data_IF_127203376356
#
_entry.id   IF_127203376356
#
_cell.length_a   1.000
_cell.length_b   1.000
_cell.length_c   1.000
_cell.angle_alpha   90.00
_cell.angle_beta   90.00
_cell.angle_gamma   90.00
#
_symmetry.space_group_name_H-M   'P 1'
#
loop_
_entity.id
_entity.type
_entity.pdbx_description
1 polymer ?
#
# COMPACT_ATOMS: atom_id res chain seq x y z
N UNK A 1 20.36 -33.47 21.23
CA UNK A 1 20.03 -32.61 19.98
C UNK A 1 18.74 -32.64 19.46
N UNK A 2 17.90 -31.88 19.13
CA UNK A 2 16.44 -32.14 19.01
C UNK A 2 16.35 -31.01 17.57
N UNK A 3 16.23 -31.85 16.20
CA UNK A 3 16.42 -30.48 15.05
C UNK A 3 14.91 -29.87 15.10
N UNK A 4 15.28 -28.79 15.12
CA UNK A 4 14.34 -27.72 14.75
C UNK A 4 14.32 -27.01 13.07
N UNK A 5 13.21 -27.85 12.73
CA UNK A 5 13.60 -27.51 11.22
C UNK A 5 12.58 -26.38 10.82
N UNK A 6 12.99 -24.84 11.01
CA UNK A 6 12.35 -23.63 10.10
C UNK A 6 12.43 -23.90 9.04
N UNK A 7 11.21 -23.87 8.39
CA UNK A 7 10.24 -23.66 7.26
C UNK A 7 10.10 -22.18 7.00
N UNK A 8 11.08 -22.08 6.36
CA UNK A 8 10.91 -20.06 5.61
C UNK A 8 10.30 -20.41 3.90
N UNK A 9 9.13 -20.39 4.53
CA UNK A 9 8.21 -20.00 3.00
C UNK A 9 8.49 -18.61 2.60
N UNK A 10 9.20 -18.72 1.61
CA UNK A 10 9.44 -17.40 0.38
C UNK A 10 8.56 -17.29 -1.11
N UNK A 11 7.43 -16.30 -0.56
CA UNK A 11 6.08 -16.29 -1.74
C UNK A 11 6.86 -15.06 -2.52
N UNK A 12 7.39 -15.90 -3.55
CA UNK A 12 8.03 -15.04 -4.96
C UNK A 12 6.47 -15.05 -6.19
N UNK A 13 6.31 -13.83 -6.08
CA UNK A 13 5.44 -13.99 -7.16
C UNK A 13 6.17 -13.97 -8.50
N UNK A 14 5.63 -14.40 -10.10
CA UNK A 14 6.33 -14.64 -10.88
C UNK A 14 5.46 -13.06 -11.72
N UNK A 15 6.89 -12.35 -11.62
CA UNK A 15 6.21 -11.40 -13.35
C UNK A 15 6.19 -12.14 -14.77
N UNK A 16 4.84 -12.27 -15.26
CA UNK A 16 5.16 -12.86 -16.36
C UNK A 16 5.30 -12.04 -17.87
N UNK A 17 6.20 -12.20 -18.54
CA UNK A 17 7.20 -11.73 -19.81
C UNK A 17 5.49 -11.62 -20.84
N UNK A 18 5.64 -10.43 -21.36
CA UNK A 18 5.04 -9.90 -23.02
C UNK A 18 5.06 -9.76 -24.05
N UNK A 19 4.72 -10.74 -25.04
CA UNK A 19 5.47 -10.59 -26.07
C UNK A 19 4.20 -9.67 -26.83
N UNK A 20 4.59 -9.02 -27.95
CA UNK A 20 3.87 -8.48 -28.62
C UNK A 20 3.30 -9.37 -29.85
N UNK A 21 1.76 -8.67 -30.42
CA UNK A 21 1.08 -9.64 -31.49
C UNK A 21 0.11 -8.30 -31.49
N UNK A 22 -0.32 -8.45 -32.87
CA UNK A 22 -0.97 -7.09 -33.50
C UNK A 22 -2.41 -6.27 -33.71
N UNK A 23 -2.36 -5.36 -33.79
CA UNK A 23 -3.48 -4.65 -33.84
C UNK A 23 -4.31 -4.83 -35.25
N UNK A 24 -5.76 -4.86 -34.99
CA UNK A 24 -6.74 -4.88 -36.45
C UNK A 24 -8.19 -4.20 -35.98
N UNK A 25 -8.74 -4.23 -36.32
CA UNK A 25 -10.15 -3.10 -36.71
C UNK A 25 -11.40 -3.26 -36.23
N UNK A 26 -12.12 -2.74 -35.62
CA UNK A 26 -13.32 -2.31 -35.81
C UNK A 26 -14.27 -2.59 -36.94
N UNK A 27 -15.23 -3.08 -37.14
CA UNK A 27 -16.49 -2.70 -37.70
C UNK A 27 -17.27 -4.01 -37.32
N UNK A 28 -18.85 -3.59 -37.21
CA UNK A 28 -19.79 -3.72 -36.11
C UNK A 28 -20.75 -5.21 -36.98
N UNK A 29 -21.02 -6.42 -36.49
CA UNK A 29 -22.68 -7.64 -36.64
C UNK A 29 -23.10 -7.59 -35.13
N UNK A 30 -24.73 -7.15 -35.48
CA UNK A 30 -25.07 -7.49 -33.97
C UNK A 30 -25.67 -8.76 -33.72
N UNK A 31 -25.86 -8.93 -32.14
CA UNK A 31 -27.33 -9.78 -32.01
C UNK A 31 -27.26 -9.14 -30.16
N UNK A 32 -28.67 -8.49 -30.13
CA UNK A 32 -29.09 -8.21 -29.20
C UNK A 32 -29.02 -8.09 -27.71
N UNK A 33 -28.30 -7.63 -27.20
CA UNK A 33 -27.86 -7.42 -25.84
C UNK A 33 -28.09 -6.13 -25.45
N UNK A 34 -28.39 -5.08 -25.73
CA UNK A 34 -28.08 -3.82 -25.28
C UNK A 34 -29.24 -3.29 -24.20
N UNK A 35 -28.28 -3.28 -23.07
CA UNK A 35 -29.15 -2.62 -21.31
C UNK A 35 -29.93 -3.95 -20.48
N UNK A 36 -29.33 -5.14 -21.17
CA UNK A 36 -29.53 -6.55 -20.39
C UNK A 36 -29.24 -6.52 -18.99
N UNK A 37 -30.07 -6.45 -17.81
CA UNK A 37 -29.22 -6.74 -16.62
C UNK A 37 -29.05 -8.10 -16.93
N UNK A 38 -27.80 -7.98 -15.77
CA UNK A 38 -26.85 -9.64 -15.92
C UNK A 38 -26.73 -9.76 -14.52
N UNK A 39 -26.18 -10.96 -13.54
CA UNK A 39 -25.78 -10.96 -12.85
C UNK A 39 -24.51 -11.82 -12.48
N UNK A 40 -23.09 -11.67 -11.92
CA UNK A 40 -22.56 -12.29 -11.62
C UNK A 40 -22.28 -13.62 -11.12
N UNK A 41 -21.50 -14.53 -11.44
CA UNK A 41 -22.60 -15.92 -11.22
C UNK A 41 -20.85 -15.91 -10.19
N UNK A 42 -19.77 -16.22 -10.22
CA UNK A 42 -18.42 -16.60 -9.80
C UNK A 42 -18.10 -15.50 -8.63
N UNK A 43 -17.69 -16.34 -7.89
CA UNK A 43 -16.84 -15.43 -6.00
C UNK A 43 -16.31 -14.29 -6.46
N UNK A 44 -15.65 -13.78 -7.49
CA UNK A 44 -14.94 -12.85 -8.12
C UNK A 44 -14.58 -13.34 -9.66
N UNK A 45 -14.79 -11.91 -10.21
CA UNK A 45 -14.43 -11.46 -11.79
C UNK A 45 -13.42 -10.20 -11.51
N UNK A 46 -12.28 -10.17 -12.39
CA UNK A 46 -11.84 -8.97 -13.08
C UNK A 46 -12.92 -8.49 -14.13
N UNK A 47 -13.10 -6.89 -13.89
CA UNK A 47 -13.43 -6.13 -14.92
C UNK A 47 -12.32 -6.02 -15.89
N UNK A 48 -11.99 -6.33 -17.08
CA UNK A 48 -11.10 -5.98 -17.87
C UNK A 48 -10.79 -4.39 -18.55
N UNK A 49 -10.24 -4.39 -19.26
CA UNK A 49 -10.18 -3.05 -20.12
C UNK A 49 -10.27 -3.21 -21.59
N UNK A 50 -10.59 -4.44 -22.06
CA UNK A 50 -10.96 -5.05 -23.01
C UNK A 50 -11.08 -6.46 -23.00
N UNK A 51 -11.45 -7.12 -24.07
CA UNK A 51 -12.36 -8.85 -24.27
C UNK A 51 -10.93 -10.01 -24.77
N UNK A 52 -10.03 -10.06 -23.44
CA UNK A 52 -9.29 -10.91 -23.22
C UNK A 52 -8.62 -10.41 -22.28
N UNK A 53 -7.79 -11.96 -21.59
CA UNK A 53 -7.09 -12.08 -20.87
C UNK A 53 -5.86 -10.96 -20.65
N UNK A 54 -5.73 -10.84 -21.54
CA UNK A 54 -4.15 -9.87 -21.65
C UNK A 54 -4.44 -8.38 -21.81
N UNK A 55 -5.65 -7.79 -21.82
CA UNK A 55 -6.48 -6.72 -21.27
C UNK A 55 -6.22 -6.45 -19.59
N UNK A 56 -5.45 -5.38 -19.17
CA UNK A 56 -5.50 -5.02 -17.87
C UNK A 56 -6.85 -4.21 -17.26
N UNK A 57 -6.88 -5.16 -15.69
CA UNK A 57 -8.22 -5.22 -14.91
C UNK A 57 -8.14 -3.87 -14.42
N UNK A 58 -9.43 -3.14 -14.54
CA UNK A 58 -9.69 -2.14 -14.53
C UNK A 58 -10.55 -1.90 -12.72
N UNK A 59 -11.45 -3.12 -12.52
CA UNK A 59 -11.75 -3.37 -11.12
C UNK A 59 -11.99 -4.79 -10.98
N UNK A 60 -12.47 -4.92 -9.26
CA UNK A 60 -13.51 -6.34 -9.66
C UNK A 60 -14.48 -6.09 -9.22
N UNK A 61 -15.80 -7.31 -9.20
CA UNK A 61 -16.73 -7.70 -9.42
C UNK A 61 -17.10 -8.67 -8.57
N UNK A 62 -18.01 -9.12 -7.83
CA UNK A 62 -18.50 -9.84 -6.85
C UNK A 62 -19.64 -11.45 -6.94
N UNK A 63 -19.27 -12.00 -6.12
CA UNK A 63 -20.84 -13.06 -7.14
C UNK A 63 -22.02 -12.19 -6.29
N UNK A 64 -22.86 -12.01 -7.13
CA UNK A 64 -24.43 -11.54 -7.20
C UNK A 64 -24.48 -10.36 -7.20
N UNK A 65 -23.08 -9.73 -7.67
CA UNK A 65 -23.09 -8.18 -8.44
C UNK A 65 -24.30 -8.27 -9.41
N UNK A 66 -24.98 -6.87 -9.57
CA UNK A 66 -26.01 -6.32 -10.49
C UNK A 66 -25.26 -5.61 -11.74
N UNK A 67 -24.86 -6.25 -12.69
CA UNK A 67 -23.94 -6.17 -13.88
C UNK A 67 -25.18 -5.23 -14.82
N UNK A 68 -24.81 -4.22 -15.78
CA UNK A 68 -25.51 -3.87 -16.93
C UNK A 68 -24.47 -4.07 -18.24
N UNK A 69 -24.98 -5.89 -19.05
CA UNK A 69 -24.88 -5.72 -20.56
C UNK A 69 -24.72 -4.82 -21.30
N UNK A 70 -23.62 -4.79 -21.92
CA UNK A 70 -23.94 -4.09 -23.32
C UNK A 70 -23.78 -4.25 -24.88
N UNK A 71 -23.05 -4.78 -24.23
CA UNK A 71 -22.63 -6.13 -25.78
C UNK A 71 -21.80 -7.51 -25.99
N UNK A 72 -21.27 -8.31 -26.60
CA UNK A 72 -20.78 -9.08 -26.87
C UNK A 72 -19.62 -8.78 -27.28
N UNK A 73 -18.63 -9.58 -27.46
CA UNK A 73 -17.03 -9.54 -28.37
C UNK A 73 -17.56 -10.26 -29.75
N UNK A 74 -16.78 -9.96 -30.65
CA UNK A 74 -16.99 -10.58 -31.80
C UNK A 74 -17.13 -12.28 -31.59
N UNK A 75 -16.00 -12.54 -30.66
CA UNK A 75 -15.81 -13.93 -30.25
C UNK A 75 -16.97 -14.20 -29.52
N UNK A 76 -18.27 -13.62 -29.26
CA UNK A 76 -19.21 -14.24 -28.27
C UNK A 76 -18.10 -14.53 -27.14
N UNK A 77 -17.14 -14.66 -26.42
CA UNK A 77 -16.47 -14.74 -25.14
C UNK A 77 -16.47 -13.79 -24.36
N UNK A 78 -16.81 -12.81 -24.78
CA UNK A 78 -16.72 -11.52 -23.53
C UNK A 78 -17.45 -10.77 -23.84
N UNK A 79 -18.28 -10.07 -22.59
CA UNK A 79 -19.53 -9.05 -22.47
C UNK A 79 -19.06 -7.53 -21.75
N UNK A 80 -19.51 -7.15 -23.17
CA UNK A 80 -18.87 -5.63 -21.92
C UNK A 80 -19.88 -5.54 -21.40
N UNK A 81 -19.67 -5.11 -19.97
CA UNK A 81 -20.72 -4.64 -18.71
C UNK A 81 -20.13 -3.10 -17.91
N UNK A 82 -21.05 -2.45 -17.40
CA UNK A 82 -20.55 -1.53 -17.20
C UNK A 82 -21.24 -2.01 -15.37
N UNK A 83 -20.40 -1.86 -14.16
CA UNK A 83 -20.70 -2.06 -13.03
C UNK A 83 -20.16 -1.19 -12.10
N UNK A 84 -21.55 -0.46 -11.34
CA UNK A 84 -20.79 0.56 -10.51
C UNK A 84 -20.10 1.77 -10.78
N UNK A 85 -20.62 1.94 -11.48
CA UNK A 85 -20.40 3.40 -12.90
C UNK A 85 -18.82 2.72 -13.56
N UNK A 86 -18.10 1.95 -13.95
CA UNK A 86 -16.85 1.11 -14.07
C UNK A 86 -17.57 0.76 -15.47
N UNK A 87 -17.06 0.71 -16.89
CA UNK A 87 -17.29 0.17 -18.03
C UNK A 87 -16.22 -0.95 -18.68
N UNK A 88 -16.06 -2.25 -18.62
CA UNK A 88 -15.26 -3.21 -19.05
C UNK A 88 -15.85 -4.48 -19.28
N UNK A 89 -14.62 -5.22 -19.22
CA UNK A 89 -15.24 -6.61 -20.46
C UNK A 89 -15.36 -7.54 -19.25
N UNK A 90 -16.11 -8.79 -19.19
CA UNK A 90 -16.28 -10.01 -18.17
C UNK A 90 -16.30 -11.35 -19.10
N UNK A 91 -15.77 -12.47 -18.57
CA UNK A 91 -15.96 -13.48 -19.92
C UNK A 91 -17.54 -13.81 -19.71
N UNK A 92 -18.18 -14.46 -20.64
CA UNK A 92 -19.26 -14.65 -20.95
C UNK A 92 -20.03 -15.48 -20.09
N UNK A 93 -19.38 -16.35 -19.73
CA UNK A 93 -19.64 -17.66 -18.45
C UNK A 93 -19.50 -16.91 -17.41
N UNK A 94 -18.91 -16.14 -17.17
CA UNK A 94 -18.83 -15.28 -15.43
C UNK A 94 -20.48 -14.56 -15.17
N UNK A 95 -21.17 -14.26 -15.89
CA UNK A 95 -22.33 -13.70 -16.08
C UNK A 95 -23.22 -13.84 -16.43
N UNK A 96 -24.51 -14.39 -15.43
CA UNK A 96 -26.19 -14.74 -16.34
C UNK A 96 -27.16 -13.57 -16.46
N UNK A 97 -27.57 -13.67 -17.24
CA UNK A 97 -28.03 -12.62 -18.43
C UNK A 97 -29.29 -12.87 -17.76
N UNK A 98 -29.88 -11.66 -16.86
CA UNK A 98 -31.32 -12.08 -16.63
C UNK A 98 -32.80 -11.45 -17.57
N UNK A 99 -33.79 -11.94 -17.71
CA UNK A 99 -34.61 -11.40 -18.55
C UNK A 99 -34.85 -10.12 -18.18
N UNK A 100 -35.14 -9.70 -19.36
CA UNK A 100 -35.70 -8.11 -18.96
C UNK A 100 -37.38 -8.45 -18.77
N UNK A 101 -37.39 -7.94 -17.48
CA UNK A 101 -38.92 -7.59 -16.60
C UNK A 101 -39.62 -6.74 -17.16
N UNK A 102 -41.05 -6.73 -17.66
CA UNK A 102 -41.68 -5.69 -18.10
C UNK A 102 -41.96 -4.98 -16.81
N UNK A 103 -42.43 -3.78 -16.81
CA UNK A 103 -42.56 -2.75 -15.85
C UNK A 103 -43.98 -3.36 -14.88
N UNK A 104 -43.61 -3.83 -14.07
CA UNK A 104 -44.91 -4.31 -13.42
C UNK A 104 -45.36 -3.24 -12.65
N UNK A 105 -46.30 -2.81 -12.91
CA UNK A 105 -47.61 -1.89 -12.21
C UNK A 105 -48.14 -1.95 -10.94
N UNK A 106 -47.39 -1.98 -10.04
CA UNK A 106 -47.69 -2.45 -9.10
C UNK A 106 -46.60 -2.07 -7.42
N UNK A 107 -45.34 -0.74 -7.52
CA UNK A 107 -44.81 -0.27 -6.61
C UNK A 107 -45.68 0.83 -5.44
N UNK A 108 -46.93 0.31 -4.96
CA UNK A 108 -47.16 1.16 -4.41
C UNK A 108 -47.23 0.26 -2.85
N UNK A 109 -46.03 1.24 -2.54
CA UNK A 109 -46.13 1.27 -0.63
C UNK A 109 -45.88 -0.09 -0.31
N UNK A 110 -44.67 -0.51 0.03
CA UNK A 110 -44.11 -1.71 0.95
C UNK A 110 -44.20 -0.91 2.24
N UNK A 111 -45.33 -0.73 3.09
CA UNK A 111 -45.74 -0.23 4.26
C UNK A 111 -44.61 -1.35 5.28
N UNK A 112 -43.68 -1.82 5.16
CA UNK A 112 -42.22 -2.70 6.16
C UNK A 112 -41.17 -1.63 6.33
N UNK A 113 -40.67 -0.68 5.25
CA UNK A 113 -39.62 -0.07 5.11
C UNK A 113 -40.34 1.58 6.47
N UNK A 114 -40.97 2.00 6.78
CA UNK A 114 -41.20 3.45 6.83
C UNK A 114 -41.52 2.73 8.81
N UNK A 115 -41.44 1.83 9.43
CA UNK A 115 -41.14 1.40 10.49
C UNK A 115 -40.29 1.92 11.32
N UNK A 116 -38.63 1.79 10.40
CA UNK A 116 -37.66 1.66 11.18
C UNK A 116 -36.90 3.15 11.42
N UNK A 117 -37.35 4.18 10.61
CA UNK A 117 -37.37 5.40 10.54
C UNK A 117 -37.44 6.18 11.73
N UNK A 118 -39.09 6.05 11.91
CA UNK A 118 -40.33 6.81 12.53
C UNK A 118 -39.84 6.70 14.29
N UNK A 119 -38.84 6.29 15.14
CA UNK A 119 -38.64 6.15 16.20
C UNK A 119 -37.53 6.56 17.04
N UNK A 120 -36.72 7.62 16.41
CA UNK A 120 -35.29 8.08 17.35
C UNK A 120 -34.71 9.35 16.40
N UNK A 121 -35.07 10.21 17.25
CA UNK A 121 -34.08 11.83 16.56
C UNK A 121 -33.12 11.68 17.76
N UNK A 122 -32.08 12.39 17.29
CA UNK A 122 -30.39 12.68 17.72
C UNK A 122 -30.42 14.03 18.26
N UNK A 123 -30.46 14.64 19.19
CA UNK A 123 -29.95 16.24 19.58
C UNK A 123 -28.62 16.46 18.86
N UNK A 124 -28.08 17.78 18.52
CA UNK A 124 -27.28 18.25 18.24
C UNK A 124 -25.77 17.99 19.29
N UNK A 125 -25.78 17.25 20.11
CA UNK A 125 -24.69 16.77 21.26
C UNK A 125 -25.34 15.16 20.57
N UNK A 126 -25.46 15.08 19.92
CA UNK A 126 -25.85 13.08 19.75
C UNK A 126 -26.17 12.34 20.85
N UNK A 127 -26.92 12.42 21.38
CA UNK A 127 -27.72 11.80 22.53
C UNK A 127 -29.28 11.60 21.46
N UNK A 128 -29.72 10.51 21.84
CA UNK A 128 -30.67 9.41 21.37
C UNK A 128 -31.67 9.95 21.84
N UNK A 129 -33.18 10.52 21.00
CA UNK A 129 -34.78 10.54 22.26
C UNK A 129 -35.33 9.85 21.47
N UNK A 130 -36.21 9.52 22.21
CA UNK A 130 -37.30 9.12 21.47
C UNK A 130 -38.57 9.94 21.44
N UNK A 131 -39.93 9.26 20.38
CA UNK A 131 -40.24 10.25 19.81
C UNK A 131 -41.42 10.82 20.30
N UNK A 132 -41.39 10.76 21.62
CA UNK A 132 -42.28 11.18 22.48
C UNK A 132 -41.59 12.63 23.35
N UNK A 133 -40.10 12.58 22.92
CA UNK A 133 -39.39 13.52 23.47
C UNK A 133 -38.43 13.67 25.30
N UNK A 134 -38.37 11.81 25.69
CA UNK A 134 -38.51 11.93 26.93
C UNK A 134 -36.98 11.46 26.67
N UNK A 135 -36.06 11.49 27.61
CA UNK A 135 -34.58 11.20 27.59
C UNK A 135 -34.51 9.74 28.18
N UNK A 136 -33.90 9.06 27.11
CA UNK A 136 -33.57 7.51 27.54
C UNK A 136 -32.66 7.51 28.32
N UNK A 137 -32.69 7.04 29.47
CA UNK A 137 -31.21 7.08 30.03
C UNK A 137 -29.93 6.21 29.40
N UNK A 138 -29.13 6.44 29.73
CA UNK A 138 -27.62 5.38 29.09
C UNK A 138 -27.52 4.77 30.17
N UNK A 139 -27.50 3.50 30.08
CA UNK A 139 -28.01 1.99 30.78
C UNK A 139 -26.40 2.26 31.61
N UNK A 140 -26.93 2.43 32.40
CA UNK A 140 -25.92 1.85 33.65
C UNK A 140 -25.45 0.78 34.03
N UNK A 141 -24.21 0.40 33.07
CA UNK A 141 -23.66 -1.40 33.41
C UNK A 141 -22.53 -1.31 34.88
N UNK A 142 -23.07 -1.63 36.11
CA UNK A 142 -22.56 -2.35 37.20
C UNK A 142 -21.03 -1.74 37.18
N UNK A 143 -20.66 -1.44 38.60
CA UNK A 143 -19.21 -1.23 39.29
C UNK A 143 -19.39 -2.38 39.99
N UNK A 144 -18.19 -3.11 39.76
CA UNK A 144 -17.52 -4.11 40.67
C UNK A 144 -16.29 -3.84 41.05
N UNK A 145 -16.62 -3.70 42.73
CA UNK A 145 -15.96 -3.72 43.73
C UNK A 145 -15.05 -5.14 43.82
N UNK A 146 -13.69 -4.75 43.36
CA UNK A 146 -12.65 -6.54 43.98
C UNK A 146 -11.34 -5.25 44.69
N UNK A 147 -11.90 -5.25 46.00
CA UNK A 147 -11.27 -6.47 47.10
C UNK A 147 -9.88 -6.23 47.04
N UNK A 148 -9.10 -5.60 48.05
CA UNK A 148 -7.80 -5.11 48.52
C UNK A 148 -7.42 -6.12 48.40
N UNK A 149 -5.98 -6.49 48.68
CA UNK A 149 -4.80 -7.40 49.02
C UNK A 149 -3.95 -7.68 47.66
N UNK A 150 -2.73 -7.50 47.37
CA UNK A 150 -1.59 -7.87 47.24
C UNK A 150 -0.32 -7.22 47.21
N UNK A 151 0.16 -7.56 48.61
CA UNK A 151 1.86 -6.76 48.73
C UNK A 151 3.02 -7.07 47.52
N UNK A 152 3.18 -5.56 47.03
CA UNK A 152 4.11 -5.04 46.72
C UNK A 152 5.12 -4.74 46.97
N UNK A 153 5.99 -5.49 47.79
CA UNK A 153 7.74 -4.80 48.07
C UNK A 153 8.18 -5.71 47.95
N UNK A 154 8.73 -6.35 47.45
CA UNK A 154 10.24 -6.76 47.19
C UNK A 154 10.77 -6.41 45.30
N UNK A 155 11.31 -5.80 45.86
CA UNK A 155 12.13 -5.42 44.30
C UNK A 155 13.42 -5.39 44.65
N UNK A 156 14.52 -6.71 44.16
CA UNK A 156 15.91 -6.73 44.52
C UNK A 156 17.09 -5.97 43.87
N UNK A 157 17.88 -5.11 44.15
CA UNK A 157 18.64 -4.14 44.08
C UNK A 157 19.39 -5.04 42.60
N UNK A 158 19.47 -4.49 41.51
CA UNK A 158 20.34 -4.11 40.17
C UNK A 158 21.44 -4.24 40.68
N UNK A 159 22.56 -5.09 41.17
CA UNK A 159 23.62 -5.29 40.91
C UNK A 159 24.75 -6.41 39.97
N UNK A 160 25.19 -5.73 39.05
CA UNK A 160 26.35 -6.40 38.24
C UNK A 160 26.44 -7.17 37.66
N UNK A 161 26.72 -7.27 35.85
CA UNK A 161 27.94 -7.94 35.37
C UNK A 161 28.09 -9.45 35.04
N UNK A 162 27.89 -9.57 33.00
CA UNK A 162 28.43 -10.48 32.61
C UNK A 162 27.54 -11.67 31.51
N UNK A 163 27.34 -11.33 30.73
CA UNK A 163 27.80 -12.66 29.58
C UNK A 163 26.83 -13.63 29.55
N UNK A 164 25.59 -13.45 29.56
CA UNK A 164 24.23 -14.42 29.49
C UNK A 164 24.43 -14.60 27.15
N UNK A 165 25.40 -15.38 26.69
CA UNK A 165 24.90 -15.32 25.43
C UNK A 165 23.94 -16.31 25.25
N UNK A 166 22.32 -15.70 25.20
CA UNK A 166 21.06 -15.74 24.93
C UNK A 166 20.73 -16.36 23.75
N UNK A 167 20.94 -17.76 23.03
CA UNK A 167 20.97 -18.07 21.90
C UNK A 167 19.54 -18.32 21.34
N UNK A 168 18.88 -17.23 20.56
CA UNK A 168 17.44 -17.12 19.83
C UNK A 168 17.10 -15.69 20.22
N UNK A 169 18.16 -14.28 19.74
CA UNK A 169 17.43 -13.50 20.20
C UNK A 169 16.40 -13.30 19.27
N UNK A 170 14.91 -13.12 19.47
CA UNK A 170 13.47 -12.84 18.44
C UNK A 170 13.16 -11.51 18.90
N UNK A 171 13.13 -10.22 18.27
CA UNK A 171 12.81 -8.85 18.53
C UNK A 171 11.90 -8.36 17.64
N UNK A 172 10.65 -8.80 18.38
CA UNK A 172 9.83 -7.79 16.93
C UNK A 172 9.23 -6.32 17.39
N UNK A 173 8.99 -5.54 16.65
CA UNK A 173 8.80 -4.16 16.79
C UNK A 173 7.72 -3.82 16.30
N UNK A 174 6.70 -3.06 16.00
CA UNK A 174 5.84 -2.23 15.58
C UNK A 174 5.84 -1.06 15.81
N UNK A 175 5.84 -0.25 14.84
CA UNK A 175 5.81 1.82 15.04
C UNK A 175 4.71 2.25 14.07
N UNK A 176 4.16 3.15 15.09
CA UNK A 176 3.41 4.02 13.86
C UNK A 176 4.06 5.63 14.55
N UNK A 177 3.69 6.48 12.95
CA UNK A 177 4.09 7.65 12.63
C UNK A 177 3.68 8.47 11.82
N UNK A 178 4.63 9.37 11.34
CA UNK A 178 4.57 10.48 9.88
C UNK A 178 5.34 10.21 9.28
N UNK A 179 5.24 9.99 7.56
CA UNK A 179 6.31 10.14 6.80
C UNK A 179 5.70 11.10 5.73
N UNK A 180 6.83 11.36 5.06
CA UNK A 180 6.61 12.41 3.66
C UNK A 180 7.84 11.88 2.82
N UNK A 181 6.71 11.79 1.51
CA UNK A 181 6.92 10.97 0.42
C UNK A 181 7.22 12.40 -0.47
N UNK A 182 8.10 12.57 -1.69
CA UNK A 182 8.44 13.42 -1.90
C UNK A 182 8.81 12.45 -3.49
N UNK A 183 8.62 12.98 -4.52
CA UNK A 183 8.41 12.42 -6.01
C UNK A 183 8.56 12.79 -7.00
N UNK A 184 9.87 13.07 -7.77
CA UNK A 184 10.35 14.33 -8.60
C UNK A 184 10.18 12.98 -9.97
N UNK A 185 9.39 13.08 -11.01
CA UNK A 185 9.42 12.67 -12.29
C UNK A 185 9.76 13.75 -13.09
N UNK A 186 10.99 13.13 -14.25
CA UNK A 186 11.40 14.23 -15.07
C UNK A 186 11.36 13.62 -16.64
N UNK A 187 10.43 13.82 -17.19
CA UNK A 187 10.38 13.49 -17.93
C UNK A 187 11.11 13.92 -19.86
N UNK A 188 11.16 12.89 -20.65
CA UNK A 188 11.64 13.30 -21.97
C UNK A 188 10.78 14.41 -22.64
N UNK A 189 9.50 14.24 -22.49
CA UNK A 189 8.74 15.26 -23.45
C UNK A 189 9.11 16.69 -22.90
N UNK A 190 8.56 17.12 -24.41
CA UNK A 190 8.67 18.68 -24.29
C UNK A 190 8.08 19.15 -23.04
N UNK A 191 8.70 20.31 -22.89
CA UNK A 191 8.32 21.55 -21.70
C UNK A 191 6.48 21.49 -21.39
N UNK A 192 6.23 21.14 -22.63
CA UNK A 192 4.53 21.54 -22.32
C UNK A 192 3.61 20.19 -21.99
N UNK A 193 4.38 19.15 -21.64
CA UNK A 193 3.92 17.72 -21.16
C UNK A 193 3.42 18.00 -19.48
N UNK A 194 2.33 17.73 -19.76
CA UNK A 194 2.15 17.61 -17.69
C UNK A 194 3.30 16.87 -16.66
N UNK A 195 3.73 15.86 -17.68
CA UNK A 195 5.11 15.17 -17.16
C UNK A 195 6.26 15.40 -17.08
N UNK A 196 6.34 17.15 -17.52
CA UNK A 196 7.65 17.85 -17.73
C UNK A 196 8.59 17.07 -16.11
N UNK A 197 7.69 18.10 -15.21
CA UNK A 197 8.49 18.07 -14.02
C UNK A 197 6.72 17.83 -13.01
N UNK A 198 6.70 16.61 -12.34
CA UNK A 198 5.55 16.56 -11.75
C UNK A 198 6.86 16.06 -10.55
N UNK A 199 6.13 17.03 -9.46
CA UNK A 199 6.51 17.31 -8.19
C UNK A 199 5.01 16.84 -6.68
N UNK A 200 5.94 15.35 -6.82
CA UNK A 200 4.31 14.92 -5.40
C UNK A 200 5.06 15.80 -4.51
N UNK A 201 4.69 16.06 -3.13
CA UNK A 201 5.07 16.19 -2.05
C UNK A 201 3.85 15.81 -1.13
N UNK A 202 3.86 15.19 0.21
CA UNK A 202 2.85 14.16 0.45
C UNK A 202 3.44 14.03 1.63
N UNK A 203 2.75 14.14 3.15
CA UNK A 203 2.68 13.87 4.54
C UNK A 203 1.30 13.37 4.86
N UNK A 204 1.77 12.15 5.58
CA UNK A 204 1.07 11.38 6.27
C UNK A 204 1.11 10.06 7.03
N UNK A 205 -0.02 9.43 7.57
CA UNK A 205 0.47 8.33 8.32
C UNK A 205 1.22 7.00 7.78
N UNK A 206 2.17 7.25 8.85
CA UNK A 206 2.73 5.24 8.24
C UNK A 206 2.65 4.31 9.59
N UNK A 207 2.58 3.02 9.04
CA UNK A 207 2.80 1.99 9.99
C UNK A 207 3.86 1.22 9.96
N UNK A 208 4.71 0.39 10.64
CA UNK A 208 6.04 -0.45 10.18
C UNK A 208 6.43 -1.65 11.23
N UNK A 209 5.93 -2.63 10.59
CA UNK A 209 6.35 -3.92 11.30
C UNK A 209 7.77 -4.42 11.40
N UNK A 210 8.57 -4.88 11.84
CA UNK A 210 10.35 -4.86 11.97
C UNK A 210 10.04 -6.55 12.91
N UNK A 211 10.99 -7.16 12.11
CA UNK A 211 11.28 -8.23 12.84
C UNK A 211 12.87 -8.80 12.70
N UNK A 212 13.50 -8.62 14.22
CA UNK A 212 14.83 -9.20 14.20
C UNK A 212 15.23 -10.64 14.79
N UNK A 213 16.29 -11.14 13.98
CA UNK A 213 16.55 -12.81 14.62
C UNK A 213 18.21 -12.59 14.49
N UNK A 214 18.57 -12.72 16.05
CA UNK A 214 20.00 -13.16 15.97
C UNK A 214 20.21 -14.50 16.14
N UNK A 215 20.40 -15.47 14.96
CA UNK A 215 21.03 -16.78 15.31
C UNK A 215 22.26 -16.75 15.78
N UNK A 216 23.07 -16.00 16.11
CA UNK A 216 24.34 -16.26 16.72
C UNK A 216 24.58 -14.64 16.97
N UNK A 217 26.16 -14.60 17.59
CA UNK A 217 26.33 -13.47 18.32
C UNK A 217 26.85 -12.37 17.10
N UNK A 218 26.65 -12.63 16.27
CA UNK A 218 27.50 -11.63 15.38
C UNK A 218 26.90 -11.40 14.08
N UNK A 219 25.55 -12.44 13.64
CA UNK A 219 24.66 -12.47 12.61
C UNK A 219 23.12 -12.48 13.03
N UNK A 220 22.82 -11.49 12.26
CA UNK A 220 21.85 -10.85 12.49
C UNK A 220 20.59 -11.31 11.12
N UNK A 221 19.58 -11.65 11.43
CA UNK A 221 18.29 -11.33 10.19
C UNK A 221 17.42 -10.44 9.73
N UNK A 222 17.22 -9.73 9.68
CA UNK A 222 16.38 -8.37 9.79
C UNK A 222 15.59 -8.25 8.87
N UNK A 223 13.89 -8.29 9.21
CA UNK A 223 12.62 -8.20 7.47
C UNK A 223 12.05 -6.62 8.19
N UNK A 224 11.68 -6.11 7.18
CA UNK A 224 10.39 -4.71 7.98
C UNK A 224 10.01 -4.68 6.99
N UNK A 225 8.39 -4.17 7.24
CA UNK A 225 7.27 -4.08 6.30
C UNK A 225 6.69 -2.32 6.62
N UNK A 226 6.54 -1.48 5.41
CA UNK A 226 6.81 -0.24 5.87
C UNK A 226 4.89 -0.36 5.19
N UNK A 227 4.05 0.66 5.74
CA UNK A 227 2.56 0.88 5.04
C UNK A 227 2.55 2.34 5.31
N UNK A 228 2.45 2.83 4.23
CA UNK A 228 2.61 4.82 4.47
C UNK A 228 1.18 4.90 3.29
N UNK A 229 0.12 5.10 4.24
CA UNK A 229 -1.06 5.24 2.95
C UNK A 229 -1.70 6.97 3.56
N UNK A 230 -1.93 7.79 2.72
CA UNK A 230 -2.19 8.80 2.72
C UNK A 230 -3.63 8.99 2.47
N UNK A 231 -3.79 10.19 3.29
CA UNK A 231 -5.58 10.66 2.71
C UNK A 231 -5.30 11.37 1.47
N UNK A 232 -6.26 11.86 0.93
CA UNK A 232 -6.01 12.87 -0.71
C UNK A 232 -5.17 13.63 -0.26
N UNK A 233 -3.83 13.62 -0.78
CA UNK A 233 -2.91 14.81 -0.83
C UNK A 233 -3.12 14.97 -2.34
N UNK A 234 -3.22 17.07 -1.87
CA UNK A 234 -3.16 17.76 -2.93
C UNK A 234 -1.95 17.70 -3.40
N UNK A 235 -1.48 17.64 -4.56
CA UNK A 235 -0.38 17.55 -5.80
C UNK A 235 -0.56 18.85 -6.39
N UNK A 236 0.65 19.81 -6.28
CA UNK A 236 0.61 21.32 -7.20
C UNK A 236 1.36 20.97 -8.50
N UNK A 237 0.21 20.42 -9.03
CA UNK A 237 0.29 20.37 -10.88
C UNK A 237 0.90 21.41 -11.50
N UNK A 238 2.30 21.51 -11.42
CA UNK A 238 3.10 23.38 -11.70
C UNK A 238 3.04 23.57 -13.49
N UNK A 239 2.00 22.27 -14.28
CA UNK A 239 2.19 23.11 -15.51
C UNK A 239 0.67 22.56 -16.17
N UNK A 240 -0.17 22.85 -15.36
CA UNK A 240 -1.99 23.11 -15.78
C UNK A 240 -1.42 24.25 -15.70
N UNK A 241 -1.52 25.66 -16.96
CA UNK A 241 -1.39 26.62 -17.30
C UNK A 241 -1.83 27.60 -16.45
N UNK A 242 -2.40 27.40 -15.38
CA UNK A 242 -2.76 28.56 -13.82
C UNK A 242 -2.75 27.89 -12.71
N UNK A 243 -1.44 27.08 -12.61
CA UNK A 243 -1.21 26.26 -11.06
C UNK A 243 -2.37 25.57 -10.22
N UNK A 244 -3.10 25.49 -11.20
CA UNK A 244 -4.31 24.04 -10.67
C UNK A 244 -3.87 22.95 -9.79
N UNK A 245 -4.36 23.35 -8.30
CA UNK A 245 -4.46 22.06 -7.07
C UNK A 245 -4.81 20.75 -7.73
N UNK A 246 -4.36 19.79 -8.20
CA UNK A 246 -5.40 18.35 -8.50
C UNK A 246 -5.03 17.41 -6.85
N UNK A 247 -6.02 17.13 -6.20
CA UNK A 247 -5.89 16.07 -5.57
C UNK A 247 -5.52 14.94 -5.60
N UNK A 248 -4.67 14.16 -5.52
CA UNK A 248 -4.24 12.79 -6.03
C UNK A 248 -3.71 11.93 -4.61
N UNK A 249 -4.52 10.51 -4.30
CA UNK A 249 -4.19 10.14 -3.61
C UNK A 249 -3.05 9.48 -3.66
N UNK A 250 -2.02 9.09 -2.79
CA UNK A 250 -0.83 8.35 -2.88
C UNK A 250 -0.39 7.34 -1.53
N UNK A 251 -0.59 5.49 -2.00
CA UNK A 251 -0.17 5.38 -1.55
C UNK A 251 1.30 4.30 -1.56
N UNK A 252 2.06 4.04 -0.65
CA UNK A 252 3.35 3.68 -0.74
C UNK A 252 3.75 2.81 0.37
N UNK A 253 4.53 1.53 -0.09
CA UNK A 253 4.81 0.41 0.62
C UNK A 253 6.09 0.58 0.23
N UNK A 254 6.80 -0.24 1.46
CA UNK A 254 8.38 -1.01 1.61
C UNK A 254 8.56 -2.20 2.74
N UNK A 255 9.09 -3.09 1.54
CA UNK A 255 9.31 -4.18 2.17
C UNK A 255 10.86 -4.60 2.17
N UNK A 256 11.52 -4.91 3.11
CA UNK A 256 13.28 -4.95 2.81
C UNK A 256 13.44 -6.12 4.12
N UNK A 257 14.76 -7.16 3.53
CA UNK A 257 14.86 -8.19 4.00
C UNK A 257 16.78 -7.61 4.19
N UNK A 258 17.62 -8.26 5.34
CA UNK A 258 18.83 -7.88 5.54
C UNK A 258 19.31 -9.07 6.11
N UNK A 259 20.71 -8.85 5.69
CA UNK A 259 21.48 -10.20 6.97
C UNK A 259 22.50 -9.03 7.04
N UNK A 260 22.68 -9.09 8.88
CA UNK A 260 23.89 -8.19 9.07
C UNK A 260 25.04 -9.01 9.68
N UNK A 261 26.54 -8.96 9.37
CA UNK A 261 27.50 -8.94 10.51
C UNK A 261 27.60 -7.84 11.26
N UNK A 262 28.11 -8.50 12.70
CA UNK A 262 28.09 -7.30 14.17
C UNK A 262 29.14 -8.13 14.51
N UNK A 263 29.90 -7.06 14.83
CA UNK A 263 31.30 -7.35 15.95
C UNK A 263 30.47 -6.40 17.62
N UNK A 264 30.50 -6.89 18.22
CA UNK A 264 30.36 -6.35 19.38
C UNK A 264 31.38 -5.11 19.77
N UNK A 265 31.45 -4.24 20.39
CA UNK A 265 32.69 -3.51 21.24
C UNK A 265 32.44 -3.01 22.71
N UNK A 266 32.91 -2.57 23.51
CA UNK A 266 32.70 -2.35 24.95
C UNK A 266 31.11 -1.82 24.96
N UNK A 267 30.97 -0.88 24.55
CA UNK A 267 29.78 -0.57 24.63
C UNK A 267 28.94 0.18 23.71
N UNK A 268 28.94 -1.07 22.80
CA UNK A 268 28.31 -1.18 21.84
C UNK A 268 28.46 -1.99 20.47
N UNK A 269 27.79 -2.16 19.21
CA UNK A 269 28.49 -2.93 17.67
C UNK A 269 28.85 -2.15 16.76
N UNK A 270 29.54 -2.41 15.82
CA UNK A 270 29.67 -2.02 15.02
C UNK A 270 29.17 -3.19 13.94
N UNK A 271 29.13 -3.08 12.38
CA UNK A 271 28.58 -4.06 11.58
C UNK A 271 28.09 -3.36 10.07
N UNK A 272 28.62 -4.86 9.30
CA UNK A 272 27.84 -4.53 8.05
C UNK A 272 26.76 -5.31 7.51
N UNK A 273 26.14 -5.07 6.46
CA UNK A 273 24.95 -5.57 6.21
C UNK A 273 24.48 -5.78 5.14
N UNK A 274 23.87 -6.71 3.97
CA UNK A 274 23.57 -6.65 2.59
C UNK A 274 22.02 -7.80 2.83
N UNK A 275 21.30 -6.90 1.99
CA UNK A 275 20.25 -6.87 1.92
C UNK A 275 19.41 -6.66 0.46
N UNK A 276 17.94 -7.10 0.72
CA UNK A 276 17.16 -6.88 -1.07
C UNK A 276 15.75 -5.08 -0.15
N UNK A 277 15.52 -5.13 -0.79
CA UNK A 277 14.18 -4.11 -0.41
C UNK A 277 13.39 -3.97 -1.66
N UNK A 278 11.95 -4.27 -1.37
CA UNK A 278 10.63 -3.99 -2.29
C UNK A 278 10.48 -2.73 -2.01
N UNK A 279 9.92 -1.52 -3.16
CA UNK A 279 8.99 -0.27 -3.04
C UNK A 279 8.14 -0.69 -3.73
N UNK A 280 6.86 0.08 -3.40
CA UNK A 280 5.76 0.01 -4.17
C UNK A 280 4.96 1.52 -4.21
N UNK A 281 4.75 2.12 -4.79
CA UNK A 281 4.31 3.72 -5.21
C UNK A 281 3.13 3.57 -6.23
N UNK A 282 1.98 3.76 -5.56
CA UNK A 282 0.95 4.06 -5.94
C UNK A 282 0.12 5.55 -6.08
N UNK A 283 -0.50 6.28 -7.35
CA UNK A 283 -1.11 7.41 -7.29
C UNK A 283 -2.43 7.02 -8.22
N UNK A 284 -3.09 7.77 -7.17
CA UNK A 284 -4.76 7.57 -7.87
C UNK A 284 -5.37 8.83 -7.51
N UNK A 285 -5.57 9.46 -8.64
CA UNK A 285 -6.79 10.71 -9.24
C UNK A 285 -8.07 10.03 -8.64
N UNK A 286 -8.52 11.66 -7.91
CA UNK A 286 -10.29 10.71 -7.72
C UNK A 286 -11.39 11.40 -9.08
N UNK A 287 -11.04 12.28 -9.84
CA UNK A 287 -11.71 13.30 -10.77
C UNK A 287 -11.13 14.34 -11.67
N UNK A 288 -11.06 15.11 -12.19
CA UNK A 288 -11.68 14.05 -13.77
C UNK A 288 -11.03 13.65 -14.30
N UNK A 289 -9.76 13.62 -14.59
CA UNK A 289 -9.03 12.20 -15.38
C UNK A 289 -8.06 11.28 -14.89
N UNK A 290 -8.76 10.05 -14.54
CA UNK A 290 -7.54 9.08 -14.44
C UNK A 290 -6.82 9.08 -14.36
N UNK A 291 -5.83 9.14 -13.47
CA UNK A 291 -4.13 8.61 -13.50
C UNK A 291 -3.76 8.12 -12.40
N UNK A 292 -4.05 6.88 -12.97
CA UNK A 292 -3.07 5.47 -12.61
C UNK A 292 -1.90 4.93 -12.58
N UNK A 293 -1.29 5.75 -11.46
CA UNK A 293 0.33 5.14 -12.16
C UNK A 293 0.91 4.29 -10.93
N UNK A 294 1.51 3.16 -10.73
CA UNK A 294 1.98 2.56 -9.99
C UNK A 294 3.48 2.28 -10.45
N UNK A 295 4.48 2.59 -9.52
CA UNK A 295 5.88 2.09 -10.10
C UNK A 295 6.17 1.56 -8.52
N UNK A 296 6.89 -0.06 -9.09
CA UNK A 296 7.69 -0.71 -8.08
C UNK A 296 9.12 -0.81 -8.41
N UNK A 297 9.30 -0.82 -7.60
CA UNK A 297 11.28 -1.21 -7.32
C UNK A 297 11.51 -1.99 -6.94
N UNK A 298 12.63 -3.07 -7.07
CA UNK A 298 13.15 -3.80 -6.27
C UNK A 298 14.97 -3.65 -6.72
N UNK A 299 15.26 -3.54 -4.98
CA UNK A 299 16.85 -2.83 -5.07
C UNK A 299 17.78 -3.83 -4.50
N UNK A 300 18.97 -4.16 -4.79
CA UNK A 300 19.89 -4.34 -3.72
C UNK A 300 20.76 -3.43 -2.92
N UNK A 301 20.96 -3.92 -1.56
CA UNK A 301 20.82 -2.91 -0.44
C UNK A 301 22.13 -3.41 0.18
N UNK A 302 23.10 -2.32 0.18
CA UNK A 302 24.43 -2.75 1.09
C UNK A 302 24.96 -1.72 2.14
N UNK A 303 25.78 -2.16 3.26
CA UNK A 303 25.75 -0.79 4.04
C UNK A 303 26.43 -1.26 5.51
N UNK A 304 26.58 -0.13 6.61
CA UNK A 304 27.22 -0.56 7.79
C UNK A 304 26.18 -0.26 8.75
N UNK A 305 26.47 -0.19 10.10
CA UNK A 305 24.67 -0.15 10.99
C UNK A 305 26.35 0.01 12.54
N UNK A 306 25.55 0.67 13.39
CA UNK A 306 26.15 1.39 14.97
C UNK A 306 25.40 0.82 15.81
N UNK A 307 25.37 0.18 16.60
CA UNK A 307 24.34 0.42 17.87
C UNK A 307 25.58 0.63 19.21
N UNK A 308 24.69 1.30 20.16
CA UNK A 308 25.24 2.05 21.48
C UNK A 308 24.60 1.80 22.38
N UNK A 309 24.48 1.43 23.51
CA UNK A 309 24.03 1.06 24.60
C UNK A 309 24.58 2.48 25.90
N UNK A 310 23.65 3.32 26.44
CA UNK A 310 23.49 4.06 27.50
C UNK A 310 22.74 3.44 28.63
N UNK A 311 22.71 2.33 29.47
CA UNK A 311 22.03 2.35 30.61
C UNK A 311 21.10 1.35 29.81
N UNK A 312 19.51 2.19 30.25
CA UNK A 312 18.10 1.47 29.65
C UNK A 312 18.07 2.03 28.59
N UNK A 313 19.22 2.87 27.58
CA UNK A 313 18.77 3.24 26.34
C UNK A 313 19.90 2.69 25.16
N UNK A 314 18.77 1.93 24.15
CA UNK A 314 19.83 1.74 22.86
C UNK A 314 19.61 2.72 22.03
N UNK A 315 20.80 3.18 21.43
CA UNK A 315 21.08 4.17 19.97
C UNK A 315 21.33 2.87 19.31
N UNK A 316 20.46 3.16 17.75
CA UNK A 316 21.37 2.31 16.27
C UNK A 316 20.96 3.28 15.17
N UNK A 317 22.16 3.14 14.15
CA UNK A 317 22.27 4.02 13.39
C UNK A 317 22.72 2.81 12.10
N UNK A 318 22.38 3.08 11.04
CA UNK A 318 22.43 2.62 9.93
C UNK A 318 22.33 3.55 8.62
N UNK A 319 23.21 3.09 7.43
CA UNK A 319 23.17 3.57 6.72
C UNK A 319 24.12 2.70 5.47
N UNK A 320 23.08 3.14 4.38
CA UNK A 320 23.98 1.93 3.08
C UNK A 320 23.54 2.56 1.90
N UNK A 321 23.79 2.36 0.72
CA UNK A 321 23.51 2.21 -0.63
C UNK A 321 22.24 1.15 -1.21
N UNK A 322 21.88 1.86 -1.81
CA UNK A 322 20.72 1.20 -3.23
C UNK A 322 21.12 0.96 -4.29
N UNK A 323 20.61 -0.11 -4.91
CA UNK A 323 21.21 -0.02 -6.11
C UNK A 323 19.97 -0.96 -7.03
N UNK A 324 18.99 -0.37 -7.54
CA UNK A 324 18.09 -0.74 -8.31
C UNK A 324 18.32 -2.18 -8.93
N UNK A 325 17.78 -3.22 -8.72
CA UNK A 325 17.96 -4.13 -9.81
C UNK A 325 16.50 -4.28 -10.94
N UNK A 326 15.35 -4.10 -10.26
CA UNK A 326 14.20 -4.17 -10.96
C UNK A 326 13.17 -2.93 -10.78
N UNK A 327 12.60 -2.22 -12.18
CA UNK A 327 12.17 -0.97 -12.25
C UNK A 327 10.65 -1.28 -13.15
N UNK A 328 9.73 -1.25 -12.58
CA UNK A 328 8.47 -1.29 -13.57
C UNK A 328 7.62 -0.14 -13.15
N UNK A 329 6.61 0.56 -13.90
CA UNK A 329 5.49 1.50 -13.80
C UNK A 329 4.62 0.75 -14.54
N UNK A 330 3.41 0.71 -14.38
CA UNK A 330 1.86 0.46 -15.02
C UNK A 330 1.47 1.84 -15.22
N UNK A 331 1.04 1.86 -16.03
CA UNK A 331 0.21 1.20 -17.09
C UNK A 331 1.47 0.93 -17.98
N UNK A 332 2.71 1.20 -17.80
CA UNK A 332 4.07 1.03 -19.05
C UNK A 332 4.71 -0.66 -18.72
N UNK A 333 5.32 -0.84 -19.96
CA UNK A 333 6.53 -1.70 -19.45
C UNK A 333 7.78 -1.79 -18.51
N UNK A 334 8.32 -2.57 -17.98
CA UNK A 334 9.34 -2.34 -17.47
C UNK A 334 10.24 -1.99 -18.21
N UNK A 335 11.20 -0.94 -17.33
CA UNK A 335 12.45 -0.41 -17.49
C UNK A 335 13.47 -0.97 -17.28
N UNK A 336 14.64 -0.38 -18.02
CA UNK A 336 16.23 -1.16 -17.26
C UNK A 336 16.54 -0.14 -16.66
N UNK A 337 17.19 -0.41 -15.03
CA UNK A 337 16.59 -0.03 -13.76
C UNK A 337 18.28 1.19 -13.74
N UNK A 338 18.70 1.72 -14.68
CA UNK A 338 20.29 2.45 -13.98
C UNK A 338 19.68 3.46 -13.29
N UNK A 339 20.54 3.34 -11.74
CA UNK A 339 20.23 4.60 -11.40
C UNK A 339 21.21 4.07 -9.81
N UNK A 340 21.00 4.98 -8.93
CA UNK A 340 21.46 4.92 -7.22
C UNK A 340 20.79 5.38 -6.27
N UNK A 341 20.73 4.60 -5.06
CA UNK A 341 19.98 4.91 -4.38
C UNK A 341 21.17 5.14 -2.63
N UNK A 342 20.61 6.15 -1.44
CA UNK A 342 20.78 5.43 0.06
C UNK A 342 19.72 5.66 0.23
N UNK A 343 20.17 4.82 1.96
CA UNK A 343 19.18 5.06 3.21
C UNK A 343 19.92 5.30 4.42
N UNK A 344 19.06 5.91 4.87
CA UNK A 344 19.68 5.76 6.63
C UNK A 344 18.51 5.70 7.51
N UNK A 345 19.25 5.40 8.56
CA UNK A 345 17.87 5.27 9.61
C UNK A 345 18.28 5.14 11.30
N UNK A 346 17.81 5.85 11.90
CA UNK A 346 18.26 6.21 13.31
C UNK A 346 16.99 5.28 14.11
N UNK A 347 17.85 5.08 15.35
CA UNK A 347 16.42 4.34 16.74
C UNK A 347 17.49 4.56 17.60
N UNK A 348 16.03 5.18 18.72
CA UNK A 348 16.44 5.32 19.92
C UNK A 348 15.27 4.64 20.79
N UNK A 349 15.99 3.24 21.86
CA UNK A 349 14.61 2.58 21.96
C UNK A 349 14.92 2.82 23.60
N UNK A 350 14.12 3.07 24.33
CA UNK A 350 14.37 2.68 25.88
C UNK A 350 13.78 1.96 26.98
N UNK A 351 14.49 1.05 27.15
CA UNK A 351 14.14 -0.65 27.93
C UNK A 351 13.46 0.16 29.25
N UNK A 352 11.84 -0.87 29.28
CA UNK A 352 11.53 -0.19 30.53
C UNK A 352 10.81 -1.32 31.58
N UNK A 353 11.24 -2.73 30.45
CA UNK A 353 11.43 -4.23 31.08
C UNK A 353 12.27 -5.19 30.45
N UNK A 354 13.17 -5.98 30.98
CA UNK A 354 13.87 -6.89 30.12
C UNK A 354 13.46 -7.01 28.96
N UNK A 355 12.09 -7.46 28.25
CA UNK A 355 11.86 -8.05 26.99
C UNK A 355 10.86 -6.92 26.27
N UNK A 356 10.76 -5.77 27.11
CA UNK A 356 9.73 -4.12 26.26
C UNK A 356 10.61 -3.23 26.20
N UNK A 357 10.58 -2.37 25.16
CA UNK A 357 10.81 -0.99 25.04
C UNK A 357 9.85 -0.39 24.32
N UNK A 358 9.92 1.25 24.53
CA UNK A 358 9.46 2.09 23.61
C UNK A 358 10.58 2.39 22.96
N UNK A 359 10.53 2.72 21.73
CA UNK A 359 11.67 3.26 20.64
C UNK A 359 11.17 4.07 19.54
N UNK A 360 11.91 5.31 19.24
CA UNK A 360 11.71 6.12 18.53
C UNK A 360 12.58 6.08 16.96
N UNK A 361 11.73 6.09 16.36
CA UNK A 361 12.56 5.41 14.73
C UNK A 361 12.54 6.89 13.74
N UNK A 362 13.56 6.67 13.13
CA UNK A 362 13.51 8.08 11.84
C UNK A 362 14.54 7.48 10.62
N UNK A 363 13.68 7.04 9.34
CA UNK A 363 14.25 6.84 7.95
C UNK A 363 14.30 7.68 7.37
N UNK A 364 15.01 7.85 6.21
CA UNK A 364 15.56 8.46 5.05
C UNK A 364 15.94 7.16 4.09
N UNK A 365 15.16 7.52 3.30
CA UNK A 365 15.60 6.73 1.73
C UNK A 365 15.42 7.89 0.68
N UNK A 366 16.28 7.69 -0.34
CA UNK A 366 16.33 8.14 -1.99
C UNK A 366 16.85 7.41 -3.03
N UNK A 367 15.90 6.70 -4.08
CA UNK A 367 16.44 6.05 -4.69
C UNK A 367 16.27 7.16 -6.32
N UNK A 368 17.50 6.96 -7.26
CA UNK A 368 16.87 7.38 -8.52
C UNK A 368 17.35 6.64 -9.25
N UNK A 369 16.10 6.09 -10.12
CA UNK A 369 15.74 5.35 -10.98
C UNK A 369 15.35 6.21 -12.48
N UNK A 370 16.50 5.82 -13.44
CA UNK A 370 15.81 6.38 -14.82
C UNK A 370 15.77 5.05 -15.54
N UNK A 371 14.77 5.69 -16.34
CA UNK A 371 14.04 4.63 -17.42
C UNK A 371 14.50 4.96 -18.48
N UNK A 372 15.14 4.30 -19.07
CA UNK A 372 15.78 3.92 -20.31
C UNK A 372 15.00 2.54 -21.14
N UNK A 373 13.73 2.40 -21.51
CA UNK A 373 12.83 1.87 -22.49
C UNK A 373 11.97 2.75 -23.42
N UNK A 374 11.57 1.93 -24.39
CA UNK A 374 10.93 2.55 -25.36
C UNK A 374 9.09 2.59 -24.87
N UNK A 375 9.31 2.66 -23.60
CA UNK A 375 7.49 3.07 -22.89
C UNK A 375 6.80 3.73 -23.56
N UNK A 376 5.89 3.83 -24.43
CA UNK A 376 5.84 4.95 -25.00
C UNK A 376 3.86 5.56 -23.70
N UNK A 377 3.65 6.43 -23.44
CA UNK A 377 2.64 6.93 -22.82
C UNK A 377 2.42 8.16 -23.78
N UNK A 378 0.91 7.78 -24.22
CA UNK A 378 0.50 8.85 -25.31
C UNK A 378 -0.47 9.48 -24.35
N UNK A 379 -0.19 11.03 -24.14
CA UNK A 379 -0.66 11.96 -23.79
C UNK A 379 -1.98 12.39 -23.93
N UNK A 380 -3.24 11.56 -23.67
CA UNK A 380 -4.04 11.51 -23.48
C UNK A 380 -5.18 12.86 -23.25
N UNK A 381 -4.35 14.00 -22.61
CA UNK A 381 -4.60 14.69 -22.20
C UNK A 381 -4.67 16.08 -23.36
N UNK A 382 -3.94 16.19 -24.05
CA UNK A 382 -3.58 17.17 -25.25
C UNK A 382 -5.21 16.50 -26.06
N UNK A 383 -5.68 17.73 -27.18
CA UNK A 383 -6.41 17.47 -27.75
C UNK A 383 -6.03 18.23 -29.43
N UNK A 384 -6.06 17.15 -30.38
CA UNK A 384 -6.12 15.75 -30.58
C UNK A 384 -4.80 15.25 -29.63
N UNK A 385 -5.16 14.00 -29.63
CA UNK A 385 -3.61 13.34 -28.42
C UNK A 385 -2.68 13.53 -29.53
N UNK A 386 -1.87 14.11 -28.61
CA UNK A 386 -0.26 14.10 -29.79
C UNK A 386 0.03 12.51 -29.71
N UNK A 387 0.31 12.07 -30.88
CA UNK A 387 0.93 10.82 -30.86
C UNK A 387 2.29 10.30 -30.51
N UNK A 388 2.67 11.51 -29.76
CA UNK A 388 3.82 11.90 -29.20
C UNK A 388 3.78 10.24 -28.18
N UNK A 389 4.79 9.59 -27.88
CA UNK A 389 5.16 8.94 -26.99
C UNK A 389 6.22 9.72 -25.75
N UNK A 390 5.69 9.56 -24.70
CA UNK A 390 6.67 9.84 -23.99
C UNK A 390 6.98 8.82 -22.57
N UNK A 391 8.42 8.76 -22.18
CA UNK A 391 8.98 8.16 -20.68
C UNK A 391 8.98 8.95 -20.04
N UNK A 392 8.82 8.69 -18.65
CA UNK A 392 10.12 9.17 -17.93
C UNK A 392 11.55 8.82 -18.27
N UNK A 393 12.31 10.20 -18.43
CA UNK A 393 13.60 9.69 -17.87
C UNK A 393 14.09 9.50 -16.77
N UNK A 394 13.63 10.22 -15.93
CA UNK A 394 13.91 9.38 -14.58
C UNK A 394 13.44 10.19 -13.91
N UNK A 395 13.52 9.28 -12.68
CA UNK A 395 12.63 9.17 -11.58
C UNK A 395 12.93 9.25 -10.25
N UNK A 396 12.96 10.07 -9.21
CA UNK A 396 13.73 10.27 -7.85
C UNK A 396 12.50 10.21 -6.65
N UNK A 397 12.75 9.00 -6.21
CA UNK A 397 11.84 9.06 -4.98
C UNK A 397 12.73 9.33 -3.63
N UNK A 398 11.78 9.86 -3.03
CA UNK A 398 12.56 10.23 -1.45
C UNK A 398 11.81 9.84 -0.41
N UNK A 399 11.69 8.94 0.70
CA UNK A 399 10.81 9.11 1.27
C UNK A 399 11.57 9.53 2.91
N UNK A 400 11.18 9.89 3.96
CA UNK A 400 11.86 10.08 4.94
C UNK A 400 10.58 10.15 5.99
N UNK A 401 10.84 9.26 7.19
CA UNK A 401 9.36 8.98 7.85
C UNK A 401 9.98 8.64 9.22
N UNK A 402 9.16 9.04 10.34
CA UNK A 402 9.64 9.11 11.70
C UNK A 402 8.11 8.50 12.70
N UNK A 403 8.57 7.88 13.43
CA UNK A 403 7.37 6.98 14.50
C UNK A 403 7.74 6.82 15.79
N UNK A 404 6.75 6.63 16.65
CA UNK A 404 7.03 5.77 17.66
C UNK A 404 6.26 4.53 18.07
N UNK A 405 6.88 3.68 18.49
CA UNK A 405 6.23 2.32 18.72
C UNK A 405 6.79 1.57 20.22
N UNK A 406 6.71 0.14 20.05
CA UNK A 406 7.39 -1.01 20.79
C UNK A 406 8.36 -2.08 20.54
N UNK A 407 9.29 -2.13 21.52
CA UNK A 407 9.36 -3.47 20.56
C UNK A 407 9.66 -4.30 22.21
N UNK A 408 9.31 -5.75 21.65
CA UNK A 408 9.26 -7.13 22.26
C UNK A 408 10.61 -8.09 21.55
N UNK A 409 11.15 -8.48 22.79
CA UNK A 409 12.32 -9.12 22.60
C UNK A 409 12.20 -10.51 23.84
N UNK A 410 12.31 -11.50 22.81
CA UNK A 410 12.60 -13.06 23.37
C UNK A 410 13.67 -13.63 23.68
#
# INVERSE_FOLDING_TARGET
>A
MRTIGALLLLFIWPAAAAAQGPSVPLEAGGLGADGAPGQVIIDFAEVRAGPGNAYVSRGRVYQGDRVEVQRRSDTGEWVEVTASGVRGWLKAKEVRILPKEAPREGDATDAGRDRRETNYTYDAQGRRRAANGRAMGSGEGTSRQMADDEDLSDFPEAGQTASNLSFGGLALSVTAGAAQIRRTFISNAGQDSLLGDLLAKTLGFSAELGVEWTPMPYVAVRGSFRDARFAETRVLALTLNDGQEIAIGVDAQQAGLQVAGQYPLLDGAFGAYVGGLFWRHAFQTTQPVPLYLTSTTIAAEAGAQAAWRFGPVDVRARGGILYPLSFSQSPADSGDPDGFGYRAAAEVAWQFAPQWAVLGQWTFSRITTDFRGTSTHVDTTVDPPDGRSYTAAQQIDTIHGGGVGVRFSL
#
